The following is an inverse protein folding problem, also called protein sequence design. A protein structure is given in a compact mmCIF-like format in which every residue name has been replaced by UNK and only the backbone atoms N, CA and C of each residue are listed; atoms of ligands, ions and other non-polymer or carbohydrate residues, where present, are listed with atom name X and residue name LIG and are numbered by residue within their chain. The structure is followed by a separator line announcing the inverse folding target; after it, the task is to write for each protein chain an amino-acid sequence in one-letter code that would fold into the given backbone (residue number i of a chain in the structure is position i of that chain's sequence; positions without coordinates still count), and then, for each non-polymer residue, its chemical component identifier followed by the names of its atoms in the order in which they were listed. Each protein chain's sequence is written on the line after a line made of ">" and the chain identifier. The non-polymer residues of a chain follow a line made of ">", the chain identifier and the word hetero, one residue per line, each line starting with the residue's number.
data_IF_521877392158
#
_entry.id   IF_521877392158
#
_cell.length_a   1.000
_cell.length_b   1.000
_cell.length_c   1.000
_cell.angle_alpha   90.00
_cell.angle_beta   90.00
_cell.angle_gamma   90.00
#
_symmetry.space_group_name_H-M   'P 1'
#
loop_
_entity.id
_entity.type
_entity.pdbx_description
1 polymer ?
#
# COMPACT_ATOMS: atom_id res chain seq x y z
N UNK A 1 27.74 19.49 -37.48
CA UNK A 1 27.85 20.08 -35.97
C UNK A 1 26.25 19.73 -35.52
N UNK A 2 26.13 19.12 -34.71
CA UNK A 2 24.20 18.69 -34.80
C UNK A 2 24.52 19.28 -32.94
N UNK A 3 23.36 19.94 -32.88
CA UNK A 3 22.88 21.22 -32.08
C UNK A 3 22.60 19.93 -30.33
N UNK A 4 23.63 20.31 -29.19
CA UNK A 4 23.49 19.68 -28.18
C UNK A 4 21.87 19.93 -27.81
N UNK A 5 20.96 18.85 -27.64
CA UNK A 5 19.78 18.82 -27.43
C UNK A 5 19.42 18.85 -25.97
N UNK A 6 18.55 20.31 -25.62
CA UNK A 6 18.36 21.07 -24.30
C UNK A 6 18.25 19.77 -23.13
N UNK A 7 17.88 18.73 -22.99
CA UNK A 7 18.57 17.78 -22.31
C UNK A 7 19.82 17.16 -21.71
N UNK A 8 20.65 17.54 -22.36
CA UNK A 8 22.09 17.19 -22.42
C UNK A 8 22.65 18.20 -21.50
N UNK A 9 22.04 19.90 -21.41
CA UNK A 9 22.34 21.08 -20.62
C UNK A 9 21.62 20.61 -19.45
N UNK A 10 20.36 19.97 -19.04
CA UNK A 10 20.19 19.95 -18.20
C UNK A 10 20.59 18.55 -17.31
N UNK A 11 20.93 17.59 -17.87
CA UNK A 11 21.74 16.48 -17.19
C UNK A 11 22.77 17.20 -16.85
N UNK A 12 23.61 17.89 -17.48
CA UNK A 12 25.19 18.10 -16.99
C UNK A 12 25.22 19.43 -15.98
N UNK A 13 23.84 20.01 -16.02
CA UNK A 13 23.55 21.10 -14.58
C UNK A 13 23.07 20.65 -13.11
N UNK A 14 22.69 19.17 -13.13
CA UNK A 14 21.81 18.51 -12.14
C UNK A 14 22.51 17.32 -11.49
N UNK A 15 23.69 16.61 -12.52
CA UNK A 15 24.56 15.67 -12.09
C UNK A 15 25.55 15.60 -12.11
N UNK A 16 26.42 15.21 -10.78
CA UNK A 16 28.00 14.88 -11.59
C UNK A 16 28.93 14.42 -12.71
N UNK A 17 29.88 14.81 -13.06
CA UNK A 17 30.39 14.68 -14.20
C UNK A 17 30.63 13.00 -14.79
N UNK A 18 31.07 11.94 -13.66
CA UNK A 18 31.17 11.09 -13.47
C UNK A 18 29.80 10.11 -14.00
N UNK A 19 28.83 10.62 -14.25
CA UNK A 19 27.35 9.76 -14.62
C UNK A 19 27.27 9.78 -15.88
N UNK A 20 27.47 11.39 -16.35
CA UNK A 20 27.35 11.60 -17.99
C UNK A 20 28.05 11.08 -18.61
N UNK A 21 29.11 10.32 -18.73
CA UNK A 21 30.42 9.71 -19.58
C UNK A 21 29.76 7.68 -19.73
N UNK A 22 29.16 7.58 -18.42
CA UNK A 22 28.71 6.28 -17.99
C UNK A 22 26.80 6.22 -18.58
N UNK A 23 26.23 7.34 -18.64
CA UNK A 23 25.53 7.44 -19.23
C UNK A 23 25.14 7.36 -20.73
N UNK A 24 26.13 8.67 -21.58
CA UNK A 24 26.35 8.55 -22.72
C UNK A 24 26.62 6.80 -23.45
N UNK A 25 27.79 6.34 -22.89
CA UNK A 25 28.39 4.83 -22.95
C UNK A 25 27.10 4.16 -23.03
N UNK A 26 26.14 4.00 -22.38
CA UNK A 26 25.38 3.11 -22.21
C UNK A 26 24.13 2.96 -22.19
N UNK A 27 23.32 4.70 -22.09
CA UNK A 27 21.92 4.93 -21.89
C UNK A 27 21.48 5.51 -23.64
N UNK A 28 22.92 6.24 -23.89
CA UNK A 28 22.27 7.09 -25.17
C UNK A 28 22.77 6.05 -26.61
N UNK A 29 22.94 5.11 -26.69
CA UNK A 29 23.14 4.12 -28.11
C UNK A 29 22.07 3.89 -28.30
N UNK A 30 21.84 4.21 -29.71
CA UNK A 30 20.43 3.92 -31.08
C UNK A 30 20.18 2.14 -30.74
N UNK A 31 20.74 1.44 -30.02
CA UNK A 31 20.84 0.09 -29.41
C UNK A 31 20.74 -0.37 -27.98
N UNK A 32 20.27 0.63 -27.18
CA UNK A 32 20.45 0.54 -25.36
C UNK A 32 19.23 -0.57 -25.39
N UNK A 33 19.14 -1.52 -24.47
CA UNK A 33 17.83 -2.16 -24.50
C UNK A 33 16.81 -1.45 -23.54
N UNK A 34 16.95 -0.21 -23.08
CA UNK A 34 15.64 0.38 -22.74
C UNK A 34 14.74 0.90 -23.64
N UNK A 35 16.06 1.64 -24.73
CA UNK A 35 14.84 2.16 -25.61
C UNK A 35 14.21 0.81 -26.78
N UNK A 36 14.44 -0.34 -26.81
CA UNK A 36 13.75 -1.50 -27.26
C UNK A 36 12.76 -1.82 -26.12
N UNK A 37 12.54 -1.82 -24.69
CA UNK A 37 11.99 -1.85 -23.77
C UNK A 37 10.80 -0.84 -24.51
N UNK A 38 10.84 0.77 -24.21
CA UNK A 38 10.34 1.98 -24.54
C UNK A 38 9.41 1.38 -26.30
N UNK A 39 10.10 0.96 -26.81
CA UNK A 39 9.46 0.90 -28.45
C UNK A 39 8.46 0.13 -27.96
N UNK A 40 9.06 -1.58 -27.47
CA UNK A 40 7.88 -2.25 -26.93
C UNK A 40 6.45 -1.42 -26.54
N UNK A 41 6.76 -1.06 -25.53
CA UNK A 41 5.46 -0.22 -24.22
C UNK A 41 5.03 0.54 -25.01
N UNK A 42 5.51 0.95 -26.29
CA UNK A 42 4.87 2.36 -27.16
C UNK A 42 3.46 1.42 -28.02
N UNK A 43 4.23 0.41 -28.65
CA UNK A 43 3.65 -0.18 -29.54
C UNK A 43 2.51 -1.02 -28.93
N UNK A 44 2.66 -1.77 -27.79
CA UNK A 44 1.43 -2.22 -26.96
C UNK A 44 0.40 -1.21 -26.72
N UNK A 45 1.18 0.40 -26.35
CA UNK A 45 0.36 1.18 -25.82
C UNK A 45 -0.84 1.44 -26.77
N UNK A 46 -0.71 1.40 -28.26
CA UNK A 46 -0.81 1.78 -29.75
C UNK A 46 -1.93 0.77 -29.95
N UNK A 47 -1.28 -0.84 -29.94
CA UNK A 47 -1.89 -1.76 -30.37
C UNK A 47 -3.55 -1.73 -29.25
N UNK A 48 -3.02 -1.20 -27.95
CA UNK A 48 -4.48 -0.99 -26.53
C UNK A 48 -5.02 0.06 -27.19
N UNK A 49 -4.70 0.78 -27.45
CA UNK A 49 -5.46 2.13 -28.25
C UNK A 49 -6.78 2.03 -29.14
N UNK A 50 -5.79 1.20 -29.87
CA UNK A 50 -6.83 0.78 -31.55
C UNK A 50 -7.93 -0.56 -30.75
N UNK A 51 -7.27 -1.12 -30.22
CA UNK A 51 -8.50 -2.38 -29.54
C UNK A 51 -9.64 -1.82 -28.92
N UNK A 52 -9.39 -0.57 -28.17
CA UNK A 52 -10.08 0.05 -27.39
C UNK A 52 -10.50 1.39 -27.28
N UNK A 53 -9.98 1.83 -28.50
CA UNK A 53 -10.54 3.04 -29.32
C UNK A 53 -12.04 2.64 -29.78
N UNK A 54 -12.46 1.76 -30.64
CA UNK A 54 -13.75 1.37 -30.92
C UNK A 54 -15.24 1.48 -30.01
N UNK A 55 -14.63 0.76 -29.04
CA UNK A 55 -15.29 0.47 -27.82
C UNK A 55 -15.68 2.27 -26.75
N UNK A 56 -14.43 2.91 -26.80
CA UNK A 56 -14.41 4.25 -26.29
C UNK A 56 -15.10 5.14 -26.63
N UNK A 57 -14.90 5.48 -27.72
CA UNK A 57 -15.28 6.52 -29.13
C UNK A 57 -17.19 6.44 -29.08
N UNK A 58 -17.84 5.32 -28.78
CA UNK A 58 -19.30 6.05 -29.04
C UNK A 58 -19.77 6.14 -27.57
N UNK A 59 -18.86 6.13 -26.51
CA UNK A 59 -19.18 6.19 -25.41
C UNK A 59 -19.03 7.94 -25.05
N UNK A 60 -17.80 8.23 -25.11
CA UNK A 60 -17.27 9.52 -25.36
C UNK A 60 -18.13 10.38 -26.02
N UNK A 61 -18.45 10.36 -26.97
CA UNK A 61 -19.72 10.95 -28.07
C UNK A 61 -20.57 11.19 -27.56
N UNK A 62 -21.39 9.85 -26.80
CA UNK A 62 -22.73 10.28 -25.94
C UNK A 62 -22.57 11.23 -24.98
N UNK A 63 -21.93 10.75 -24.38
CA UNK A 63 -21.43 11.73 -22.91
C UNK A 63 -20.94 13.22 -23.56
N UNK A 64 -20.20 13.45 -24.46
CA UNK A 64 -20.58 14.95 -25.41
C UNK A 64 -21.49 15.39 -26.18
N UNK A 65 -22.20 14.47 -26.64
CA UNK A 65 -23.77 14.92 -27.21
C UNK A 65 -24.63 15.10 -26.02
N UNK A 66 -24.16 14.36 -24.39
CA UNK A 66 -25.39 14.54 -23.35
C UNK A 66 -24.63 15.69 -22.64
N UNK A 67 -23.42 16.33 -22.62
CA UNK A 67 -23.23 17.52 -21.88
C UNK A 67 -23.47 18.32 -22.90
N UNK A 68 -23.46 18.98 -23.92
CA UNK A 68 -23.56 19.69 -24.91
C UNK A 68 -25.20 20.07 -24.85
N UNK A 69 -26.20 19.61 -24.68
CA UNK A 69 -27.64 19.49 -24.50
C UNK A 69 -27.84 19.87 -23.18
N UNK A 70 -27.36 19.61 -22.17
CA UNK A 70 -27.63 20.22 -20.83
C UNK A 70 -26.23 20.33 -19.80
N UNK A 71 -26.30 21.54 -20.13
CA UNK A 71 -25.60 22.33 -19.08
C UNK A 71 -25.29 22.66 -17.61
N UNK A 72 -26.36 22.26 -17.31
CA UNK A 72 -26.44 21.76 -15.96
C UNK A 72 -25.82 20.41 -15.65
N UNK A 73 -26.02 19.40 -16.32
CA UNK A 73 -25.42 18.38 -16.33
C UNK A 73 -24.22 17.81 -16.10
N UNK A 74 -23.25 18.84 -16.81
CA UNK A 74 -21.63 18.65 -17.07
C UNK A 74 -21.26 19.45 -15.17
N UNK A 75 -21.66 20.41 -14.75
CA UNK A 75 -21.76 20.33 -13.33
C UNK A 75 -21.63 19.01 -12.41
N UNK A 76 -22.61 18.60 -12.32
CA UNK A 76 -23.22 17.38 -11.82
C UNK A 76 -22.36 16.07 -12.31
N UNK A 77 -21.74 15.85 -13.46
CA UNK A 77 -20.70 14.77 -14.28
C UNK A 77 -19.52 15.26 -13.08
N UNK A 78 -18.84 16.44 -13.57
CA UNK A 78 -17.61 17.01 -13.13
C UNK A 78 -17.48 16.58 -11.42
N UNK A 79 -18.39 16.94 -10.45
CA UNK A 79 -18.30 16.69 -9.11
C UNK A 79 -18.51 14.93 -8.79
N UNK A 80 -19.07 14.38 -9.54
CA UNK A 80 -18.78 13.32 -9.37
C UNK A 80 -17.66 12.77 -9.96
N UNK A 81 -17.33 13.06 -10.80
CA UNK A 81 -15.66 12.67 -11.76
C UNK A 81 -14.77 12.88 -10.29
N UNK A 82 -15.07 14.14 -9.90
CA UNK A 82 -14.11 14.14 -8.65
C UNK A 82 -13.90 13.63 -7.51
N UNK A 83 -15.33 13.23 -6.86
CA UNK A 83 -15.52 12.57 -5.49
C UNK A 83 -15.11 11.49 -5.97
N UNK A 84 -15.43 10.28 -7.83
CA UNK A 84 -14.96 8.97 -7.79
C UNK A 84 -13.52 9.21 -7.48
N UNK A 85 -12.62 10.26 -8.29
CA UNK A 85 -11.51 10.52 -8.58
C UNK A 85 -10.71 9.96 -6.88
N UNK A 86 -11.29 10.95 -6.03
CA UNK A 86 -10.79 10.60 -4.28
C UNK A 86 -11.24 9.38 -4.04
N UNK A 87 -12.17 9.05 -3.89
CA UNK A 87 -12.69 7.43 -3.75
C UNK A 87 -11.77 6.34 -4.09
N UNK A 88 -11.39 6.55 -5.46
CA UNK A 88 -10.47 5.55 -6.42
C UNK A 88 -9.48 6.07 -5.39
N UNK A 89 -8.94 6.93 -5.05
CA UNK A 89 -7.71 7.59 -4.16
C UNK A 89 -7.53 6.54 -3.46
N UNK A 90 -8.47 7.12 -2.43
CA UNK A 90 -8.60 6.45 -0.96
C UNK A 90 -8.37 4.92 -1.13
N UNK A 91 -9.44 4.15 -2.21
CA UNK A 91 -9.46 2.90 -2.01
C UNK A 91 -7.41 2.26 -2.23
N UNK A 92 -7.26 2.87 -3.39
CA UNK A 92 -5.83 2.75 -3.78
C UNK A 92 -4.99 2.81 -2.98
N UNK A 93 -5.29 3.53 -1.82
CA UNK A 93 -4.13 4.04 -0.67
C UNK A 93 -4.49 2.84 0.79
N UNK A 94 -5.70 2.30 0.85
CA UNK A 94 -6.56 1.07 1.67
C UNK A 94 -5.05 -0.34 1.14
N UNK A 95 -5.46 -0.15 -0.48
CA UNK A 95 -5.22 -1.59 -1.06
C UNK A 95 -3.73 -1.82 -1.14
N UNK A 96 -3.08 -0.53 -1.12
CA UNK A 96 -1.74 -0.43 -0.86
C UNK A 96 -1.09 -0.44 0.58
N UNK A 97 -1.99 -0.13 1.35
CA UNK A 97 -1.68 0.14 3.01
C UNK A 97 -1.48 -1.37 3.19
N UNK A 98 -2.64 -2.48 2.60
CA UNK A 98 -2.75 -3.57 2.81
C UNK A 98 -1.54 -4.44 2.17
N UNK A 99 -0.97 -4.34 1.37
CA UNK A 99 -0.54 -4.97 0.48
C UNK A 99 0.62 -5.12 0.98
N UNK A 100 1.92 -3.53 1.59
CA UNK A 100 2.75 -3.09 2.12
C UNK A 100 2.68 -4.01 3.74
N UNK A 101 1.60 -3.91 3.95
CA UNK A 101 1.88 -3.91 5.66
C UNK A 101 1.73 -5.62 5.36
N UNK A 102 1.47 -6.66 4.34
CA UNK A 102 1.27 -7.86 4.47
C UNK A 102 2.64 -8.52 3.91
N UNK A 103 3.36 -7.35 2.81
CA UNK A 103 4.84 -7.57 2.72
C UNK A 103 5.72 -7.32 3.73
N UNK A 104 5.41 -6.27 4.51
CA UNK A 104 6.15 -6.13 5.68
C UNK A 104 6.24 -6.95 6.85
N UNK A 105 5.35 -7.63 6.59
CA UNK A 105 4.94 -8.74 8.25
C UNK A 105 5.61 -10.08 7.65
N UNK A 106 5.67 -10.28 6.40
CA UNK A 106 6.42 -11.65 5.26
C UNK A 106 7.60 -11.55 5.88
N UNK A 107 8.35 -10.14 5.12
CA UNK A 107 9.40 -9.78 5.01
C UNK A 107 10.16 -10.02 6.71
N UNK A 108 9.62 -9.02 8.05
CA UNK A 108 9.71 -9.24 9.01
C UNK A 108 9.97 -10.66 9.67
N UNK A 109 9.10 -11.71 9.26
CA UNK A 109 9.40 -13.48 9.52
C UNK A 109 10.50 -13.86 9.26
N UNK A 110 10.62 -13.40 7.56
CA UNK A 110 11.83 -14.00 7.29
C UNK A 110 12.86 -13.80 7.98
N UNK A 111 13.07 -12.61 8.75
CA UNK A 111 14.50 -12.00 8.68
C UNK A 111 14.39 -12.36 10.09
N UNK A 112 13.28 -12.59 10.91
CA UNK A 112 13.33 -13.60 12.43
C UNK A 112 13.57 -15.00 12.03
N UNK A 113 12.96 -15.51 10.85
CA UNK A 113 13.77 -17.04 10.60
C UNK A 113 15.15 -17.32 10.68
N UNK A 114 15.59 -16.30 9.83
CA UNK A 114 17.05 -16.62 9.22
C UNK A 114 17.66 -15.78 10.20
N UNK A 115 17.61 -14.83 11.33
CA UNK A 115 18.03 -14.62 12.32
C UNK A 115 18.28 -15.92 13.90
N UNK A 116 17.06 -16.47 13.55
CA UNK A 116 17.23 -17.56 13.88
C UNK A 116 18.13 -18.56 13.82
N UNK A 117 18.23 -19.13 12.71
CA UNK A 117 18.83 -19.76 11.51
C UNK A 117 20.60 -19.72 11.79
N UNK A 118 21.19 -18.56 11.36
CA UNK A 118 22.18 -18.19 11.71
C UNK A 118 23.00 -18.11 13.40
N UNK A 119 21.30 -17.69 13.74
CA UNK A 119 22.45 -18.05 15.82
C UNK A 119 22.17 -19.62 16.29
N UNK A 120 21.32 -20.62 15.43
CA UNK A 120 21.51 -21.66 15.90
C UNK A 120 23.02 -22.40 14.99
N UNK A 121 23.40 -21.80 13.74
CA UNK A 121 24.51 -21.87 13.24
C UNK A 121 25.56 -21.62 13.68
N UNK A 122 25.73 -20.31 14.81
CA UNK A 122 26.72 -19.93 15.36
C UNK A 122 26.98 -20.96 17.01
N UNK A 123 25.65 -20.88 17.50
CA UNK A 123 25.82 -21.44 18.57
C UNK A 123 25.44 -22.88 19.10
N UNK A 124 24.60 -23.64 18.10
CA UNK A 124 24.11 -24.68 18.49
C UNK A 124 22.72 -25.23 19.03
N UNK A 125 22.25 -25.98 18.34
CA UNK A 125 20.48 -26.18 18.26
C UNK A 125 20.21 -26.14 20.36
N UNK A 126 21.35 -26.73 20.77
CA UNK A 126 20.90 -27.13 22.38
C UNK A 126 20.70 -25.67 23.02
N UNK A 127 22.02 -24.85 23.29
CA UNK A 127 22.02 -23.70 24.33
C UNK A 127 20.93 -22.64 23.58
N UNK A 128 20.71 -22.72 22.26
CA UNK A 128 19.47 -21.73 22.00
C UNK A 128 18.31 -22.09 22.16
N UNK A 129 17.84 -23.45 22.65
CA UNK A 129 16.63 -23.56 22.58
C UNK A 129 16.12 -23.28 24.64
N UNK A 130 17.40 -23.53 25.00
CA UNK A 130 17.30 -23.00 26.20
C UNK A 130 16.75 -21.42 27.04
N UNK A 131 17.63 -20.19 25.72
CA UNK A 131 17.62 -19.31 25.94
C UNK A 131 16.40 -19.29 25.70
N UNK A 132 15.35 -19.30 24.37
CA UNK A 132 14.07 -19.10 24.18
C UNK A 132 13.38 -19.36 24.77
N UNK A 133 13.38 -20.90 25.84
CA UNK A 133 12.56 -20.97 26.34
C UNK A 133 12.32 -20.22 27.73
N UNK A 134 13.83 -19.52 28.29
CA UNK A 134 13.71 -18.70 29.57
C UNK A 134 13.30 -17.28 29.20
N UNK A 135 13.24 -17.11 27.56
CA UNK A 135 13.24 -15.88 27.24
C UNK A 135 11.27 -15.97 26.81
N UNK A 136 11.19 -16.97 26.57
CA UNK A 136 9.47 -16.28 26.05
C UNK A 136 8.70 -17.18 27.34
N UNK A 137 9.22 -17.74 28.58
CA UNK A 137 8.46 -17.67 29.83
C UNK A 137 8.30 -16.29 30.76
N UNK A 138 9.74 -15.46 30.17
CA UNK A 138 9.19 -13.69 30.85
C UNK A 138 8.63 -13.29 29.91
N UNK A 139 8.01 -13.53 29.01
CA UNK A 139 7.28 -12.61 27.67
C UNK A 139 6.18 -13.12 28.26
N UNK A 140 5.64 -14.53 28.34
CA UNK A 140 4.43 -15.15 28.94
C UNK A 140 4.10 -14.62 29.94
N UNK A 141 5.03 -14.27 31.33
CA UNK A 141 4.85 -13.98 32.42
C UNK A 141 3.90 -12.73 32.28
N UNK A 142 4.60 -11.77 31.26
CA UNK A 142 4.46 -10.36 31.21
C UNK A 142 2.81 -10.66 30.70
N UNK A 143 2.70 -11.15 29.73
CA UNK A 143 0.89 -10.77 29.12
C UNK A 143 0.35 -11.70 30.06
N UNK A 144 0.40 -12.61 30.76
CA UNK A 144 -0.52 -13.01 31.58
C UNK A 144 -0.24 -11.80 33.02
N UNK A 145 -0.01 -11.33 33.16
CA UNK A 145 -0.46 -9.94 34.38
C UNK A 145 -1.15 -8.72 33.65
N UNK A 146 -0.63 -8.75 32.33
CA UNK A 146 -1.78 -7.87 31.42
C UNK A 146 -3.02 -8.44 31.39
N UNK A 147 -2.94 -9.53 30.59
CA UNK A 147 -4.42 -9.98 30.56
C UNK A 147 -5.21 -10.26 32.30
N UNK A 148 -4.59 -10.40 33.36
CA UNK A 148 -5.39 -10.45 34.46
C UNK A 148 -5.86 -9.04 34.84
N UNK A 149 -5.44 -8.05 34.55
CA UNK A 149 -5.49 -6.41 34.97
C UNK A 149 -6.74 -6.69 33.92
N UNK A 150 -6.95 -6.91 32.67
CA UNK A 150 -8.03 -6.16 31.67
C UNK A 150 -9.00 -7.46 32.51
N UNK A 151 -8.94 -8.87 32.30
CA UNK A 151 -9.91 -9.51 33.07
C UNK A 151 -10.81 -9.18 34.28
N UNK A 152 -10.36 -8.15 35.21
CA UNK A 152 -10.52 -7.91 36.36
C UNK A 152 -11.50 -6.63 36.00
N UNK A 153 -10.28 -6.00 35.17
CA UNK A 153 -11.65 -4.93 34.91
C UNK A 153 -12.81 -4.60 34.22
N UNK A 154 -12.72 -5.80 33.10
CA UNK A 154 -13.85 -6.67 32.34
C UNK A 154 -14.92 -6.73 33.30
N UNK A 155 -14.48 -8.03 34.25
CA UNK A 155 -15.52 -8.52 35.65
C UNK A 155 -16.01 -7.13 36.53
N UNK A 156 -15.32 -6.23 36.70
CA UNK A 156 -15.16 -5.10 37.16
C UNK A 156 -16.66 -4.28 36.63
N UNK A 157 -16.30 -4.29 35.45
CA UNK A 157 -17.97 -3.57 34.72
C UNK A 157 -19.11 -4.68 34.69
N UNK A 158 -19.40 -5.65 34.72
CA UNK A 158 -20.02 -6.63 34.03
C UNK A 158 -20.85 -6.74 35.92
N UNK A 159 -20.18 -6.49 36.91
CA UNK A 159 -20.39 -6.56 38.34
C UNK A 159 -21.61 -5.05 38.35
N UNK A 160 -21.00 -4.39 38.02
CA UNK A 160 -21.52 -2.61 37.92
C UNK A 160 -22.80 -3.08 36.81
N UNK A 161 -22.91 -3.54 35.81
CA UNK A 161 -23.87 -3.54 34.90
C UNK A 161 -25.05 -3.92 35.57
N UNK A 162 -24.73 -5.81 36.34
CA UNK A 162 -25.82 -6.66 36.93
C UNK A 162 -26.07 -6.16 38.30
N UNK A 163 -25.48 -5.32 39.04
CA UNK A 163 -26.26 -4.59 40.58
C UNK A 163 -27.27 -3.41 39.68
N UNK A 164 -26.75 -2.67 38.68
CA UNK A 164 -27.47 -1.59 38.14
C UNK A 164 -28.94 -2.28 37.12
N UNK A 165 -29.00 -3.22 36.97
CA UNK A 165 -30.12 -4.13 36.13
C UNK A 165 -31.17 -4.68 36.88
N UNK A 166 -30.90 -4.54 38.28
CA UNK A 166 -31.63 -5.39 39.31
C UNK A 166 -32.68 -4.88 39.97
N UNK A 167 -32.84 -3.54 39.65
CA UNK A 167 -34.01 -2.64 40.60
C UNK A 167 -35.15 -2.96 39.53
N UNK A 168 -36.13 -4.31 40.39
CA UNK A 168 -37.13 -4.02 39.57
C UNK A 168 -38.14 -3.32 39.98
N UNK A 169 -39.33 -2.98 39.04
CA UNK A 169 -40.08 -1.52 39.18
C UNK A 169 -41.41 -2.31 39.37
N UNK A 170 -41.60 -2.79 41.06
CA UNK A 170 -43.01 -3.73 40.50
C UNK A 170 -43.66 -4.25 42.60
N UNK A 171 -43.96 -3.06 43.23
CA UNK A 171 -45.05 -2.88 44.29
C UNK A 171 -45.97 -1.67 44.12
N UNK A 172 -46.56 -1.65 42.87
CA UNK A 172 -47.70 -0.82 43.64
C UNK A 172 -48.97 -1.53 43.73
N UNK A 173 -49.21 -2.10 44.54
CA UNK A 173 -50.83 -2.56 44.70
C UNK A 173 -51.72 -1.85 45.81
N UNK A 174 -52.86 -1.46 45.16
CA UNK A 174 -54.29 -1.08 45.71
C UNK A 174 -53.72 0.51 45.93
#
# INVERSE_FOLDING_TARGET
>A
MESPTLATSLLSALLPPDLVDSINKHVLHPRAPIQILLRHVLVQAQNLLDTAAPIIEPLLDRLMTAMAENQGLVGVIASLLVLATFLIILNWIRRLLMWWTRLAMRVATWAILFAIAAWVWERGVFESARDMAIAGGKVAGYLAVIKDVWLEEYNRYEAQQGMAGGTKPGARSR
#
